data_IF_429090193324
#
_entry.id   IF_429090193324
#
_cell.length_a   1.000
_cell.length_b   1.000
_cell.length_c   1.000
_cell.angle_alpha   90.00
_cell.angle_beta   90.00
_cell.angle_gamma   90.00
#
_symmetry.space_group_name_H-M   'P 1'
#
loop_
_entity.id
_entity.type
_entity.pdbx_description
1 polymer ?
#
# COMPACT_ATOMS: atom_id res chain seq x y z
N UNK A 1 -14.00 -3.26 -1.49
CA UNK A 1 -13.21 -3.47 -0.44
C UNK A 1 -12.52 -2.43 0.45
N UNK A 2 -12.07 -2.70 1.55
CA UNK A 2 -11.39 -1.41 2.40
C UNK A 2 -10.79 -1.34 3.59
N UNK A 3 -10.25 -0.44 3.88
CA UNK A 3 -9.14 -0.36 4.88
C UNK A 3 -9.06 -1.69 5.91
N UNK A 4 -8.31 -2.08 5.98
CA UNK A 4 -8.34 -3.54 7.09
C UNK A 4 -8.57 -4.84 6.62
N UNK A 5 -8.31 -4.55 4.93
CA UNK A 5 -9.19 -6.05 4.76
C UNK A 5 -7.72 -6.93 3.34
N UNK A 6 -6.48 -6.16 4.05
CA UNK A 6 -5.54 -6.75 3.15
C UNK A 6 -5.55 -6.52 1.90
N UNK A 7 -5.69 -5.53 1.49
CA UNK A 7 -5.31 -5.25 -0.33
C UNK A 7 -4.69 -3.71 -0.70
N UNK A 8 -5.29 -3.34 -1.78
CA UNK A 8 -3.99 -1.98 -2.03
C UNK A 8 -4.65 -0.65 -1.44
N UNK A 9 -5.84 -0.71 -1.06
CA UNK A 9 -6.78 0.12 -0.23
C UNK A 9 -5.82 -0.16 0.87
N UNK A 10 -5.10 -0.66 1.41
CA UNK A 10 -4.39 -0.48 3.13
C UNK A 10 -3.29 0.68 2.50
N UNK A 11 -2.78 0.57 1.20
CA UNK A 11 -1.63 1.84 0.43
C UNK A 11 -2.22 3.03 0.08
N UNK A 12 -3.67 2.90 -0.46
CA UNK A 12 -4.38 3.88 -1.62
C UNK A 12 -4.61 4.93 -0.41
N UNK A 13 -5.40 4.10 1.16
CA UNK A 13 -5.77 5.02 2.00
C UNK A 13 -4.94 6.00 3.01
N UNK A 14 -3.72 5.78 3.31
CA UNK A 14 -2.52 6.84 3.76
C UNK A 14 -2.01 7.48 2.07
N UNK A 15 -1.75 7.03 1.72
CA UNK A 15 -1.05 7.71 0.64
C UNK A 15 -2.05 9.07 0.28
N UNK A 16 -3.36 8.85 0.26
CA UNK A 16 -4.28 10.40 -0.28
C UNK A 16 -4.45 10.84 1.24
N UNK A 17 -4.20 10.47 2.47
CA UNK A 17 -4.25 11.12 3.72
C UNK A 17 -2.92 12.22 3.50
N UNK A 18 -1.60 11.54 3.00
CA UNK A 18 -0.53 12.06 3.12
C UNK A 18 0.01 13.19 1.62
N UNK A 19 -1.20 12.96 1.23
CA UNK A 19 -1.41 14.32 -0.16
C UNK A 19 -2.73 15.31 0.05
N UNK A 20 -3.25 15.05 0.81
CA UNK A 20 -3.90 15.90 2.12
C UNK A 20 -3.49 16.81 2.96
N UNK A 21 -2.43 16.11 3.74
CA UNK A 21 -1.54 17.42 4.10
C UNK A 21 -0.75 17.99 3.42
N UNK A 22 -0.72 17.18 2.32
CA UNK A 22 0.42 18.40 1.58
C UNK A 22 1.81 17.86 1.88
N UNK A 23 2.02 16.61 2.18
CA UNK A 23 3.38 16.04 1.94
C UNK A 23 4.29 16.11 0.98
N UNK A 24 5.79 15.50 1.24
CA UNK A 24 6.92 15.93 0.16
C UNK A 24 6.42 14.55 -0.58
N UNK A 25 6.86 14.49 -1.97
CA UNK A 25 6.86 13.29 -2.84
C UNK A 25 7.98 11.73 -2.18
N UNK A 26 9.00 12.33 -1.54
CA UNK A 26 9.25 11.35 -0.30
C UNK A 26 8.42 11.10 0.58
N UNK A 27 8.13 11.37 1.63
CA UNK A 27 7.65 11.28 2.46
C UNK A 27 5.87 10.92 2.42
N UNK A 28 5.34 10.74 0.89
CA UNK A 28 4.55 10.22 0.17
C UNK A 28 4.82 8.66 -0.01
N UNK A 29 5.89 8.26 -0.82
CA UNK A 29 7.03 7.15 -1.21
C UNK A 29 7.00 6.55 0.40
N UNK A 30 7.43 6.67 1.30
CA UNK A 30 7.76 6.24 2.51
C UNK A 30 6.41 5.78 3.32
N UNK A 31 5.07 6.80 3.08
CA UNK A 31 3.92 6.59 3.67
C UNK A 31 3.54 5.10 2.61
N UNK A 32 3.77 4.93 1.46
CA UNK A 32 3.35 3.77 0.63
C UNK A 32 3.64 2.65 1.10
N UNK A 33 4.71 2.45 0.84
CA UNK A 33 6.06 1.85 1.40
C UNK A 33 5.91 1.05 2.64
N UNK A 34 5.33 1.96 3.39
CA UNK A 34 4.95 1.82 5.03
C UNK A 34 3.95 0.94 5.47
N UNK A 35 2.79 1.43 3.94
CA UNK A 35 1.49 0.74 4.30
C UNK A 35 1.65 -0.66 3.50
N UNK A 36 2.38 -0.67 2.79
CA UNK A 36 2.64 -2.33 2.36
C UNK A 36 2.98 -3.36 2.78
N UNK A 37 4.30 -2.62 3.79
CA UNK A 37 4.84 -3.61 4.73
C UNK A 37 3.37 -3.84 6.27
N UNK A 38 2.75 -3.11 6.35
CA UNK A 38 1.55 -2.85 7.54
C UNK A 38 1.11 -3.78 7.10
N UNK A 39 0.42 -4.35 5.47
CA UNK A 39 0.05 -5.62 5.62
C UNK A 39 0.72 -7.00 5.68
N UNK A 40 1.46 -7.16 6.04
CA UNK A 40 2.45 -8.48 6.72
C UNK A 40 1.72 -9.16 7.99
N UNK A 41 1.30 -8.59 8.69
CA UNK A 41 0.70 -9.35 10.12
C UNK A 41 -0.94 -9.19 9.82
N UNK A 42 -1.29 -8.58 8.35
CA UNK A 42 -2.93 -9.03 8.58
C UNK A 42 -3.83 -10.17 8.42
N UNK A 43 -4.89 -10.33 8.39
CA UNK A 43 -5.53 -11.69 7.59
C UNK A 43 -6.19 -10.92 6.27
N UNK A 44 -5.91 -11.92 5.67
CA UNK A 44 -6.77 -11.60 4.37
C UNK A 44 -8.33 -11.51 4.42
N UNK A 45 -8.86 -10.42 4.24
CA UNK A 45 -11.06 -10.56 4.14
C UNK A 45 -11.32 -10.48 2.35
N UNK A 46 -10.69 -9.99 1.78
CA UNK A 46 -10.68 -10.05 0.17
C UNK A 46 -9.45 -10.61 -0.21
N UNK A 47 -10.40 -10.94 -2.05
CA UNK A 47 -9.13 -11.45 -3.07
C UNK A 47 -8.89 -12.43 -2.64
N UNK A 48 -8.17 -13.34 -3.66
CA UNK A 48 -7.49 -14.79 -3.56
C UNK A 48 -7.11 -15.07 -2.16
N UNK A 49 -6.60 -14.59 -1.60
CA UNK A 49 -5.41 -14.55 -0.52
C UNK A 49 -6.33 -14.88 0.56
N UNK A 50 -7.87 -14.45 0.69
CA UNK A 50 -8.96 -14.84 1.80
C UNK A 50 -8.84 -15.94 1.86
N UNK A 51 -8.51 -17.14 0.66
CA UNK A 51 -9.08 -18.35 0.52
C UNK A 51 -8.25 -18.99 1.87
N UNK A 52 -7.07 -18.59 2.00
CA UNK A 52 -5.91 -19.08 2.65
C UNK A 52 -6.26 -18.98 4.54
N UNK A 53 -7.57 -17.91 4.32
CA UNK A 53 -7.65 -17.80 5.65
C UNK A 53 -6.30 -17.27 7.27
N UNK A 54 -6.16 -17.55 7.84
CA UNK A 54 -5.24 -17.29 8.90
C UNK A 54 -3.42 -17.54 8.20
N UNK A 55 -3.35 -18.68 6.90
CA UNK A 55 -2.37 -18.64 6.67
C UNK A 55 -1.94 -17.69 5.80
N UNK A 56 -2.57 -16.67 5.66
CA UNK A 56 -2.52 -15.11 4.81
C UNK A 56 -1.61 -14.42 6.07
N UNK A 57 -1.58 -14.57 7.16
CA UNK A 57 -0.74 -13.71 7.82
C UNK A 57 0.61 -14.23 7.66
N UNK A 58 1.45 -12.85 7.83
CA UNK A 58 2.79 -13.27 7.89
C UNK A 58 3.54 -13.03 6.33
N UNK A 59 2.45 -12.44 5.83
CA UNK A 59 2.91 -12.44 4.10
C UNK A 59 2.13 -10.80 3.29
N UNK A 60 3.06 -10.17 3.13
CA UNK A 60 2.84 -9.01 2.18
C UNK A 60 2.11 -9.09 1.22
N UNK A 61 0.96 -8.44 0.91
CA UNK A 61 -0.48 -8.41 0.28
C UNK A 61 0.26 -7.88 -1.01
N UNK A 62 0.44 -8.46 -2.40
CA UNK A 62 1.14 -8.34 -3.77
C UNK A 62 0.27 -6.70 -4.37
N UNK A 63 -1.05 -6.80 -4.12
CA UNK A 63 -1.84 -5.97 -4.56
C UNK A 63 -1.02 -4.33 -3.56
N UNK A 64 -1.33 -4.19 -2.55
CA UNK A 64 -0.51 -3.48 -1.63
C UNK A 64 1.01 -3.43 -2.32
N UNK A 65 1.42 -4.35 -2.52
CA UNK A 65 3.15 -4.10 -2.81
C UNK A 65 3.22 -3.23 -4.04
N UNK A 66 2.49 -3.83 -5.04
CA UNK A 66 2.54 -2.93 -6.93
C UNK A 66 2.13 -1.86 -6.49
N UNK A 67 1.02 -1.63 -5.62
CA UNK A 67 0.32 -0.09 -5.13
C UNK A 67 1.46 0.87 -4.59
N UNK A 68 2.29 0.13 -3.72
CA UNK A 68 3.57 1.26 -3.75
C UNK A 68 4.52 1.56 -4.49
N UNK A 69 4.95 0.28 -5.12
CA UNK A 69 5.84 0.81 -6.57
C UNK A 69 5.00 2.16 -7.28
N UNK A 70 4.04 1.47 -8.05
CA UNK A 70 3.17 2.80 -8.22
C UNK A 70 2.98 3.91 -8.24
N UNK A 71 3.08 4.23 -6.84
CA UNK A 71 2.70 5.31 -6.31
C UNK A 71 4.58 6.11 -6.33
N UNK A 72 5.53 5.16 -6.15
CA UNK A 72 6.57 5.70 -6.35
C UNK A 72 7.27 5.82 -7.59
N UNK A 73 7.09 5.12 -8.64
CA UNK A 73 6.91 5.72 -10.05
C UNK A 73 6.55 6.80 -10.19
N UNK A 74 5.31 7.49 -10.07
CA UNK A 74 4.72 7.86 -9.89
C UNK A 74 5.24 9.88 -9.78
N UNK A 75 5.62 9.49 -8.36
CA UNK A 75 6.47 10.48 -7.95
C UNK A 75 7.64 10.47 -8.46
N UNK A 76 8.25 9.86 -8.51
CA UNK A 76 9.64 10.16 -9.45
C UNK A 76 9.86 10.27 -11.36
N UNK A 77 8.55 10.52 -11.63
CA UNK A 77 8.34 11.02 -12.66
C UNK A 77 7.73 12.16 -12.64
N UNK A 78 7.10 12.70 -11.68
CA UNK A 78 6.75 14.20 -11.33
C UNK A 78 7.82 14.71 -11.09
N UNK A 79 8.54 14.58 -9.71
CA UNK A 79 9.77 15.14 -9.52
C UNK A 79 10.84 15.21 -10.62
N UNK A 80 10.80 14.47 -11.94
CA UNK A 80 12.00 14.74 -13.24
C UNK A 80 12.88 13.36 -12.73
N UNK A 81 12.84 12.89 -11.73
CA UNK A 81 13.73 12.17 -11.56
C UNK A 81 13.93 10.50 -12.48
N UNK A 82 12.84 10.00 -13.27
CA UNK A 82 12.56 9.20 -13.98
C UNK A 82 13.87 9.35 -14.61
#
# INVERSE_FOLDING_TARGET
>A
SQVGQKTMLDVLQPVHDALLQGKTGSEITDAADSAADATVPMKALRGRASFLGDRSIGHMDAGARSTALLVRAVTEAIEGQA
#
